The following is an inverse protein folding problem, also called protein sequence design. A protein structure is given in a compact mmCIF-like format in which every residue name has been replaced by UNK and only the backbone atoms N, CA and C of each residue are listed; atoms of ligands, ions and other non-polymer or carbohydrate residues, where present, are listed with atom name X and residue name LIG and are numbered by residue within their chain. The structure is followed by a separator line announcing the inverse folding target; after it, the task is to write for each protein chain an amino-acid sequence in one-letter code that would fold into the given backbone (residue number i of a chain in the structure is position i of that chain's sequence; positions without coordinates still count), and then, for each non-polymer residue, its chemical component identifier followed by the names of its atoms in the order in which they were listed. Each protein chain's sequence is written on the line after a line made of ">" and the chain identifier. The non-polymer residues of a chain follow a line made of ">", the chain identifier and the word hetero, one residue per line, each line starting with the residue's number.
data_IF_996692324167
#
_entry.id   IF_996692324167
#
_cell.length_a   1.000
_cell.length_b   1.000
_cell.length_c   1.000
_cell.angle_alpha   90.00
_cell.angle_beta   90.00
_cell.angle_gamma   90.00
#
_symmetry.space_group_name_H-M   'P 1'
#
loop_
_entity.id
_entity.type
_entity.pdbx_description
1 polymer ?
#
# COMPACT_ATOMS: atom_id res chain seq x y z
N UNK A 1 12.17 9.03 11.88
CA UNK A 1 11.99 7.67 11.41
C UNK A 1 13.36 7.19 11.04
N UNK A 2 14.44 8.03 10.41
CA UNK A 2 15.50 7.76 10.49
C UNK A 2 16.70 7.30 11.33
N UNK A 3 16.56 8.18 12.00
CA UNK A 3 17.34 8.07 13.62
C UNK A 3 16.87 6.64 13.82
N UNK A 4 16.01 6.24 14.54
CA UNK A 4 15.57 5.18 14.89
C UNK A 4 15.27 4.02 13.90
N UNK A 5 15.34 3.89 12.83
CA UNK A 5 16.36 3.00 11.77
C UNK A 5 17.74 2.86 12.07
N UNK A 6 18.56 3.65 11.84
CA UNK A 6 20.06 3.39 12.20
C UNK A 6 20.27 3.28 13.40
N UNK A 7 19.54 3.36 14.80
CA UNK A 7 19.54 2.93 15.78
C UNK A 7 19.53 1.22 15.93
N UNK A 8 18.41 0.88 15.39
CA UNK A 8 18.44 -0.63 15.21
C UNK A 8 19.32 -1.77 14.84
N UNK A 9 20.29 -1.09 13.66
CA UNK A 9 21.17 -1.42 12.81
C UNK A 9 22.82 -1.26 13.41
N UNK A 10 23.08 -0.20 13.46
CA UNK A 10 24.32 0.62 13.63
C UNK A 10 25.18 0.00 14.59
N UNK A 11 26.13 -0.23 14.38
CA UNK A 11 27.25 -1.36 14.93
C UNK A 11 27.17 -2.56 15.20
N UNK A 12 26.32 -3.08 14.37
CA UNK A 12 26.15 -4.60 14.68
C UNK A 12 25.19 -4.97 15.59
N UNK A 13 23.75 -3.74 15.54
CA UNK A 13 22.90 -4.11 16.80
C UNK A 13 23.21 -3.49 17.74
N UNK A 14 23.97 -2.70 18.16
CA UNK A 14 24.81 -2.40 19.44
C UNK A 14 23.81 -1.50 19.89
N UNK A 15 22.84 -1.25 20.04
CA UNK A 15 22.14 -0.33 20.65
C UNK A 15 21.01 -1.66 21.35
N UNK A 16 20.28 -2.29 20.35
CA UNK A 16 19.85 -3.73 20.60
C UNK A 16 20.23 -4.73 21.68
N UNK A 17 21.56 -4.81 21.31
CA UNK A 17 22.46 -6.14 22.29
C UNK A 17 22.42 -5.39 23.70
N UNK A 18 22.30 -4.11 23.27
CA UNK A 18 22.45 -3.39 24.98
C UNK A 18 20.72 -2.98 25.92
N UNK A 19 20.54 -3.01 24.76
CA UNK A 19 18.94 -2.11 25.92
C UNK A 19 18.24 -3.52 25.75
N UNK A 20 17.60 -4.25 24.89
CA UNK A 20 16.91 -5.56 25.07
C UNK A 20 17.63 -6.92 25.54
N UNK A 21 17.44 -6.58 26.82
CA UNK A 21 17.89 -7.72 27.51
C UNK A 21 17.32 -8.90 27.46
N UNK A 22 15.93 -8.84 27.23
CA UNK A 22 15.05 -10.22 26.38
C UNK A 22 15.30 -10.84 25.49
N UNK A 23 16.14 -10.23 24.62
CA UNK A 23 16.45 -10.80 23.31
C UNK A 23 17.73 -11.58 23.68
N UNK A 24 18.15 -12.07 24.70
CA UNK A 24 19.30 -12.91 25.08
C UNK A 24 18.68 -14.58 25.42
N UNK A 25 19.47 -15.34 24.69
CA UNK A 25 18.52 -16.46 24.99
C UNK A 25 20.04 -17.81 24.74
N UNK A 26 19.91 -19.22 25.43
CA UNK A 26 20.58 -19.87 25.39
C UNK A 26 20.09 -20.95 24.27
N UNK A 27 21.11 -21.29 23.48
CA UNK A 27 20.15 -22.14 22.08
C UNK A 27 21.73 -23.12 21.80
N UNK A 28 21.07 -24.38 21.27
CA UNK A 28 22.24 -25.52 20.15
C UNK A 28 22.59 -24.96 18.88
N UNK A 29 23.42 -24.44 18.72
CA UNK A 29 23.79 -23.43 17.40
C UNK A 29 23.95 -25.73 16.67
N UNK A 30 23.17 -25.42 15.79
CA UNK A 30 23.06 -26.61 15.15
C UNK A 30 23.92 -26.76 13.98
N UNK A 31 24.44 -25.58 13.30
CA UNK A 31 25.89 -25.92 12.28
C UNK A 31 27.02 -26.70 13.19
N UNK A 32 27.52 -26.55 14.47
CA UNK A 32 28.69 -27.37 15.42
C UNK A 32 28.00 -28.45 16.12
N UNK A 33 26.20 -27.81 16.60
CA UNK A 33 26.21 -29.07 17.28
C UNK A 33 26.32 -28.37 18.46
N UNK A 34 27.01 -27.24 19.27
CA UNK A 34 27.72 -26.99 20.26
C UNK A 34 26.12 -26.13 21.41
N UNK A 35 26.52 -26.15 22.47
CA UNK A 35 25.22 -25.30 23.26
C UNK A 35 26.08 -23.83 23.80
N UNK A 36 24.98 -23.17 23.31
CA UNK A 36 25.73 -21.59 23.14
C UNK A 36 24.87 -20.87 24.47
N UNK A 37 25.81 -20.27 25.18
CA UNK A 37 25.13 -19.37 26.60
C UNK A 37 24.94 -17.65 26.02
N UNK A 38 23.89 -17.28 26.09
CA UNK A 38 23.84 -15.89 25.76
C UNK A 38 23.85 -15.54 24.58
N UNK A 39 22.60 -16.05 23.21
CA UNK A 39 23.00 -15.48 22.06
C UNK A 39 22.15 -14.68 21.78
N UNK A 40 22.18 -13.41 21.27
CA UNK A 40 21.46 -12.45 20.69
C UNK A 40 20.28 -12.57 19.84
N UNK A 41 19.18 -12.51 19.59
CA UNK A 41 18.04 -13.02 18.92
C UNK A 41 17.39 -11.83 18.28
N UNK A 42 17.91 -11.47 17.08
CA UNK A 42 17.55 -10.50 16.53
C UNK A 42 16.45 -10.50 15.77
N UNK A 43 15.11 -11.27 15.80
CA UNK A 43 13.92 -10.56 15.47
C UNK A 43 13.08 -9.83 15.90
N UNK A 44 13.21 -9.41 17.31
CA UNK A 44 12.31 -8.20 17.44
C UNK A 44 13.24 -6.86 16.85
N UNK A 45 14.56 -6.84 16.88
CA UNK A 45 15.17 -5.74 16.39
C UNK A 45 14.45 -5.56 14.74
N UNK A 46 14.86 -6.84 13.75
CA UNK A 46 14.57 -6.94 12.51
C UNK A 46 13.41 -6.76 12.29
N UNK A 47 11.88 -7.25 13.11
CA UNK A 47 10.27 -7.42 12.77
C UNK A 47 10.70 -5.51 12.84
N UNK A 48 11.03 -4.63 13.80
CA UNK A 48 10.52 -3.23 13.83
C UNK A 48 10.87 -2.55 12.89
N UNK A 49 12.68 -2.61 12.54
CA UNK A 49 13.54 -2.45 11.61
C UNK A 49 12.16 -2.87 10.06
N UNK A 50 11.62 -3.95 9.72
CA UNK A 50 10.80 -4.39 9.37
C UNK A 50 9.77 -3.32 9.09
N UNK A 51 8.86 -2.87 9.90
CA UNK A 51 7.91 -2.47 9.81
C UNK A 51 8.13 -0.17 9.94
N UNK A 52 9.10 -0.10 10.07
CA UNK A 52 9.66 1.13 9.45
C UNK A 52 9.92 1.20 8.59
N UNK A 53 10.56 0.40 7.73
CA UNK A 53 10.36 0.16 6.08
C UNK A 53 8.88 0.02 5.50
N UNK A 54 8.06 -0.97 5.67
CA UNK A 54 7.01 -1.27 5.42
C UNK A 54 5.75 -1.06 6.58
N UNK A 55 5.30 -0.54 6.15
CA UNK A 55 4.12 0.13 7.26
C UNK A 55 3.06 -0.56 7.20
N UNK A 56 3.44 -2.02 6.79
CA UNK A 56 2.49 -3.21 7.10
C UNK A 56 1.47 -3.17 8.91
N UNK A 57 0.45 -3.53 9.29
CA UNK A 57 0.02 -3.75 10.56
C UNK A 57 0.77 -4.98 11.33
N UNK A 58 1.11 -4.36 12.37
CA UNK A 58 1.92 -5.32 13.62
C UNK A 58 1.62 -6.58 13.54
N UNK A 59 0.39 -7.16 13.56
CA UNK A 59 0.03 -8.55 13.38
C UNK A 59 0.23 -9.27 11.75
N UNK A 60 0.26 -8.43 10.88
CA UNK A 60 0.52 -9.04 9.36
C UNK A 60 2.59 -8.94 9.64
N UNK A 61 3.07 -8.15 10.24
CA UNK A 61 4.57 -8.15 10.43
C UNK A 61 4.98 -9.66 11.00
N UNK A 62 3.82 -9.69 12.28
CA UNK A 62 4.33 -10.77 13.18
C UNK A 62 4.20 -12.47 12.64
N UNK A 63 3.09 -12.71 11.80
CA UNK A 63 2.38 -13.85 10.50
C UNK A 63 3.42 -13.69 9.66
N UNK A 64 4.53 -13.02 9.12
CA UNK A 64 5.23 -13.26 8.03
C UNK A 64 6.03 -14.54 7.95
N UNK A 65 5.71 -15.07 6.79
CA UNK A 65 6.51 -16.29 6.41
C UNK A 65 8.10 -16.12 5.78
N UNK A 66 8.28 -17.72 6.76
CA UNK A 66 10.06 -17.54 6.43
C UNK A 66 10.27 -18.13 5.46
N UNK A 67 9.02 -18.84 4.14
CA UNK A 67 9.07 -20.13 3.34
C UNK A 67 10.15 -21.24 3.54
N UNK A 68 10.79 -21.54 4.93
CA UNK A 68 11.39 -23.03 5.03
C UNK A 68 10.70 -23.94 4.55
N UNK A 69 8.92 -23.85 4.53
CA UNK A 69 8.09 -25.17 3.98
C UNK A 69 7.97 -24.86 2.56
N UNK A 70 8.63 -23.77 1.83
CA UNK A 70 8.26 -23.17 0.93
C UNK A 70 8.73 -24.70 -0.40
N UNK A 71 7.74 -24.72 -1.63
CA UNK A 71 9.22 -25.31 -2.51
C UNK A 71 10.26 -24.75 -3.26
N UNK A 72 10.17 -23.53 -3.19
CA UNK A 72 11.20 -22.37 -3.62
C UNK A 72 11.70 -21.40 -2.24
N UNK A 73 12.81 -20.92 -2.54
CA UNK A 73 13.78 -20.71 -1.86
C UNK A 73 14.39 -19.32 -2.55
N UNK A 74 14.62 -17.89 -1.23
CA UNK A 74 15.50 -16.92 -2.52
C UNK A 74 16.84 -17.36 -1.46
N UNK A 75 17.83 -17.31 -2.75
CA UNK A 75 19.08 -17.25 -2.34
C UNK A 75 19.78 -16.30 -2.67
N UNK A 76 20.62 -15.78 -1.27
CA UNK A 76 20.99 -14.60 -1.07
C UNK A 76 22.21 -14.17 -1.47
N UNK A 77 22.94 -15.39 -1.82
CA UNK A 77 24.53 -15.37 -2.41
C UNK A 77 24.30 -15.39 -4.49
N UNK A 78 23.19 -16.25 -4.33
CA UNK A 78 23.13 -16.32 -6.15
C UNK A 78 22.17 -15.15 -6.27
N UNK A 79 21.15 -14.34 -5.66
CA UNK A 79 20.50 -13.58 -5.95
C UNK A 79 19.31 -14.38 -6.57
N UNK A 80 19.23 -15.46 -6.60
CA UNK A 80 17.89 -15.77 -7.33
C UNK A 80 16.98 -17.19 -6.23
N UNK A 81 15.33 -17.51 -6.38
CA UNK A 81 14.96 -18.83 -6.34
C UNK A 81 15.93 -19.94 -6.88
N UNK A 82 15.81 -20.79 -5.47
CA UNK A 82 16.25 -22.22 -5.90
C UNK A 82 15.15 -22.88 -5.48
N UNK A 83 15.47 -24.39 -5.62
CA UNK A 83 14.54 -25.52 -4.72
C UNK A 83 14.81 -25.88 -3.65
N UNK A 84 13.72 -25.59 -2.44
CA UNK A 84 14.32 -25.83 -1.60
C UNK A 84 14.72 -27.33 -0.94
N UNK A 85 15.78 -27.58 -0.44
CA UNK A 85 16.21 -29.24 -0.28
C UNK A 85 16.00 -29.40 0.62
N UNK A 86 16.12 -28.39 1.83
CA UNK A 86 15.43 -28.94 3.45
C UNK A 86 14.51 -28.41 3.72
N UNK A 87 13.31 -28.43 3.04
CA UNK A 87 12.02 -28.05 2.87
C UNK A 87 11.18 -28.82 4.27
N UNK A 88 10.32 -28.13 5.35
CA UNK A 88 9.93 -28.85 5.97
C UNK A 88 8.54 -29.02 5.34
N UNK A 89 7.87 -29.93 5.78
CA UNK A 89 6.57 -30.62 5.31
C UNK A 89 6.39 -30.87 3.72
N UNK A 90 5.45 -31.93 3.38
CA UNK A 90 4.76 -32.45 2.62
C UNK A 90 4.55 -31.59 1.52
N UNK A 91 3.72 -30.78 1.62
CA UNK A 91 3.00 -29.84 0.96
C UNK A 91 3.10 -29.07 -0.07
N UNK A 92 2.38 -28.88 -0.94
CA UNK A 92 3.04 -27.75 -2.28
C UNK A 92 2.75 -26.43 -1.50
N UNK A 93 3.91 -25.29 -1.66
CA UNK A 93 3.73 -24.20 -0.88
C UNK A 93 4.87 -23.13 -1.44
N UNK A 94 3.91 -21.68 -1.49
CA UNK A 94 5.16 -20.56 -1.61
C UNK A 94 4.27 -19.06 -0.78
N UNK A 95 4.75 -19.25 0.05
CA UNK A 95 4.04 -18.73 1.12
C UNK A 95 5.07 -17.66 2.11
N UNK A 96 6.10 -17.87 1.58
CA UNK A 96 7.62 -17.05 2.00
C UNK A 96 7.52 -15.72 2.03
N UNK A 97 8.12 -14.58 2.69
CA UNK A 97 7.98 -13.12 2.52
C UNK A 97 8.66 -12.80 1.42
N UNK A 98 10.11 -13.17 1.07
CA UNK A 98 10.28 -12.90 -0.75
C UNK A 98 10.19 -13.55 -1.59
N UNK A 99 9.03 -13.11 -2.57
CA UNK A 99 8.79 -13.40 -4.10
C UNK A 99 9.38 -12.93 -4.99
N UNK A 100 9.52 -13.50 -6.19
CA UNK A 100 9.41 -13.10 -7.73
C UNK A 100 8.33 -12.94 -8.00
N UNK A 101 8.02 -11.43 -8.08
CA UNK A 101 6.93 -11.21 -8.89
C UNK A 101 7.40 -10.39 -10.56
N UNK A 102 6.06 -10.58 -11.18
CA UNK A 102 6.15 -9.89 -12.54
C UNK A 102 6.54 -8.59 -12.76
N UNK A 103 7.61 -8.23 -13.58
CA UNK A 103 8.27 -7.03 -13.47
C UNK A 103 6.83 -6.17 -13.91
N UNK A 104 5.88 -6.72 -15.18
CA UNK A 104 5.10 -5.86 -15.42
C UNK A 104 5.47 -4.87 -16.94
N UNK A 105 6.88 -5.15 -17.42
CA UNK A 105 7.23 -4.86 -18.38
C UNK A 105 7.72 -5.72 -19.89
N UNK A 106 7.75 -5.95 -20.89
CA UNK A 106 7.61 -7.04 -21.43
C UNK A 106 9.16 -6.33 -21.94
N UNK A 107 9.99 -7.81 -21.58
CA UNK A 107 11.69 -8.24 -21.79
C UNK A 107 12.50 -7.89 -20.48
N UNK A 108 11.39 -7.54 -19.43
CA UNK A 108 12.12 -7.20 -18.03
C UNK A 108 12.43 -8.21 -17.25
N UNK A 109 13.33 -9.11 -16.70
CA UNK A 109 13.20 -10.24 -15.60
C UNK A 109 12.10 -9.69 -14.28
N UNK A 110 11.35 -10.45 -14.28
CA UNK A 110 10.70 -10.35 -12.82
C UNK A 110 11.44 -9.79 -11.69
N UNK A 111 10.93 -8.88 -10.89
CA UNK A 111 11.23 -8.25 -9.87
C UNK A 111 11.39 -9.01 -8.21
N UNK A 112 12.16 -8.73 -7.65
CA UNK A 112 12.63 -9.56 -6.25
C UNK A 112 11.13 -8.09 -5.31
N UNK A 113 10.41 -8.65 -4.64
CA UNK A 113 9.43 -8.35 -3.85
C UNK A 113 8.61 -9.03 -2.48
N UNK A 114 7.78 -8.33 -1.59
CA UNK A 114 7.44 -9.02 -0.62
C UNK A 114 6.42 -9.39 -0.91
N UNK A 115 5.79 -10.57 -0.31
CA UNK A 115 4.79 -11.49 0.16
C UNK A 115 4.07 -11.32 1.33
N UNK A 116 2.99 -10.41 1.58
CA UNK A 116 2.44 -9.79 2.79
C UNK A 116 0.94 -11.17 2.87
N UNK A 117 1.58 -12.00 3.86
CA UNK A 117 1.05 -13.98 4.05
C UNK A 117 -0.95 -13.46 4.40
N UNK A 118 -0.67 -12.21 4.91
CA UNK A 118 -2.44 -12.02 5.67
C UNK A 118 -3.05 -10.63 5.42
N UNK A 119 -4.00 -10.74 4.88
CA UNK A 119 -4.80 -9.35 4.87
C UNK A 119 -5.86 -9.60 5.64
N UNK A 120 -7.05 -8.20 6.17
CA UNK A 120 -7.61 -8.07 7.13
C UNK A 120 -8.59 -8.35 6.10
N UNK A 121 -9.08 -9.06 4.49
CA UNK A 121 -10.04 -8.35 3.84
C UNK A 121 -10.15 -9.79 2.99
N UNK A 122 -9.00 -10.63 3.20
CA UNK A 122 -9.25 -11.87 2.27
C UNK A 122 -7.72 -13.00 2.76
N UNK A 123 -7.95 -14.07 2.98
CA UNK A 123 -6.65 -15.20 3.03
C UNK A 123 -6.15 -15.20 2.16
N UNK A 124 -6.00 -14.56 1.45
CA UNK A 124 -4.83 -15.00 0.22
C UNK A 124 -3.26 -13.62 0.22
N UNK A 125 -3.79 -13.08 1.37
CA UNK A 125 -2.30 -11.57 1.24
C UNK A 125 -2.39 -10.91 0.48
N UNK A 126 -0.99 -10.34 0.23
CA UNK A 126 -0.88 -9.44 -0.95
C UNK A 126 0.36 -9.32 -1.44
N UNK A 127 0.84 -8.83 -2.46
CA UNK A 127 2.39 -8.30 -2.38
C UNK A 127 2.69 -6.96 -2.71
N UNK A 128 4.13 -6.78 -2.99
CA UNK A 128 4.41 -6.06 -2.50
C UNK A 128 5.71 -5.61 -3.29
N UNK A 129 5.37 -5.37 -4.72
CA UNK A 129 7.23 -5.31 -5.81
C UNK A 129 8.18 -4.87 -6.13
N UNK A 130 8.83 -4.72 -4.36
CA UNK A 130 9.77 -3.95 -3.89
C UNK A 130 10.41 -4.19 -2.63
N UNK A 131 11.41 -4.01 -2.89
CA UNK A 131 12.26 -4.13 -1.33
C UNK A 131 13.76 -3.59 -1.39
N UNK A 132 14.44 -2.68 -0.51
CA UNK A 132 15.53 -2.15 -0.16
C UNK A 132 16.82 -2.99 -0.11
N UNK A 133 17.46 -2.71 -0.62
CA UNK A 133 18.97 -3.32 -0.17
C UNK A 133 18.66 -3.81 1.28
N UNK A 134 19.03 -2.15 2.05
CA UNK A 134 19.42 -2.00 3.77
C UNK A 134 18.25 -3.09 4.42
N UNK A 135 17.05 -3.31 3.79
CA UNK A 135 15.89 -4.18 4.76
C UNK A 135 16.31 -5.77 4.11
N UNK A 136 16.70 -5.86 3.03
CA UNK A 136 17.46 -7.10 2.40
C UNK A 136 18.57 -7.81 2.97
N UNK A 137 19.32 -7.28 3.56
CA UNK A 137 20.55 -7.43 4.83
C UNK A 137 19.93 -7.60 5.91
N UNK A 138 19.26 -6.80 6.44
CA UNK A 138 18.66 -7.41 7.52
C UNK A 138 17.98 -8.40 7.98
N UNK A 139 16.75 -8.79 6.35
CA UNK A 139 16.36 -10.07 6.72
C UNK A 139 17.38 -11.44 5.90
N UNK A 140 18.40 -11.39 5.41
CA UNK A 140 19.39 -11.94 5.12
C UNK A 140 20.13 -12.65 6.55
N UNK A 141 20.30 -11.54 7.33
CA UNK A 141 20.79 -11.66 8.89
C UNK A 141 19.84 -12.52 9.50
N UNK A 142 18.85 -12.55 9.50
CA UNK A 142 17.50 -12.87 10.06
C UNK A 142 17.42 -14.59 9.53
N UNK A 143 17.22 -14.39 8.16
CA UNK A 143 17.49 -16.15 7.73
C UNK A 143 18.30 -17.11 7.91
N UNK A 144 19.73 -16.28 8.73
CA UNK A 144 20.73 -17.20 8.51
C UNK A 144 20.88 -17.15 9.91
N UNK A 145 20.33 -16.81 11.03
CA UNK A 145 20.07 -16.55 12.44
C UNK A 145 19.25 -17.75 12.58
N UNK A 146 17.94 -17.76 12.10
CA UNK A 146 17.08 -18.92 12.19
C UNK A 146 17.71 -20.20 11.97
N UNK A 147 18.08 -20.36 10.62
CA UNK A 147 19.07 -21.61 9.84
C UNK A 147 20.06 -22.16 11.45
N UNK A 148 20.45 -21.07 11.88
CA UNK A 148 22.02 -21.59 12.56
C UNK A 148 21.20 -21.99 14.13
N UNK A 149 20.05 -21.36 14.69
CA UNK A 149 19.42 -21.43 16.06
C UNK A 149 17.99 -22.49 16.03
N UNK A 150 17.40 -21.91 15.16
CA UNK A 150 15.82 -22.39 14.91
C UNK A 150 15.76 -22.74 13.79
N UNK A 151 16.39 -24.12 13.38
CA UNK A 151 16.17 -24.79 12.01
C UNK A 151 14.83 -25.55 11.81
N UNK A 152 13.96 -26.05 13.20
CA UNK A 152 12.82 -26.49 12.88
C UNK A 152 11.65 -26.43 13.68
N UNK A 153 10.56 -24.88 12.66
CA UNK A 153 9.91 -23.94 13.05
C UNK A 153 8.44 -25.43 13.00
N UNK A 154 7.47 -25.35 13.69
CA UNK A 154 6.04 -25.53 13.61
C UNK A 154 5.09 -24.18 12.82
N UNK A 155 4.11 -24.62 12.27
CA UNK A 155 3.37 -24.15 11.53
C UNK A 155 2.07 -23.67 13.05
N UNK A 156 2.30 -22.33 12.72
CA UNK A 156 2.11 -21.10 13.75
C UNK A 156 1.11 -19.82 13.22
N UNK A 157 -0.30 -19.88 13.91
CA UNK A 157 -1.57 -18.91 13.18
C UNK A 157 -1.72 -17.68 14.72
N UNK A 158 -2.72 -17.56 14.58
CA UNK A 158 -3.23 -16.25 15.29
C UNK A 158 -2.52 -16.55 17.41
N UNK A 159 -2.72 -18.21 17.33
CA UNK A 159 -2.78 -18.90 18.54
C UNK A 159 -1.09 -18.31 19.06
N UNK A 160 -0.02 -18.03 18.44
CA UNK A 160 1.18 -17.53 18.63
C UNK A 160 0.97 -16.32 19.06
N UNK A 161 0.13 -15.56 19.02
CA UNK A 161 0.19 -13.95 19.33
C UNK A 161 -0.14 -13.78 20.92
N UNK A 162 -0.39 -14.50 21.67
CA UNK A 162 -1.12 -14.56 23.12
C UNK A 162 -2.26 -14.47 23.10
N UNK A 163 -2.68 -14.45 24.14
CA UNK A 163 -4.82 -14.26 24.89
C UNK A 163 -5.15 -12.87 24.69
N UNK A 164 -4.16 -12.10 24.30
CA UNK A 164 -5.07 -10.76 24.56
C UNK A 164 -5.47 -9.94 22.76
N UNK A 165 -5.88 -10.93 21.75
CA UNK A 165 -6.51 -10.65 20.98
C UNK A 165 -7.91 -9.84 21.49
N UNK A 166 -8.21 -8.96 21.05
CA UNK A 166 -9.61 -7.90 20.91
C UNK A 166 -9.71 -8.41 19.66
N UNK A 167 -11.38 -8.37 19.39
CA UNK A 167 -11.98 -9.32 17.92
C UNK A 167 -12.09 -8.44 16.91
N UNK A 168 -10.99 -7.35 16.85
CA UNK A 168 -10.62 -7.00 15.24
C UNK A 168 -9.57 -7.14 14.66
N UNK A 169 -8.79 -8.63 15.13
CA UNK A 169 -7.91 -9.52 14.34
C UNK A 169 -8.45 -10.04 13.09
N UNK A 170 -7.44 -10.45 12.23
CA UNK A 170 -7.11 -10.87 10.88
C UNK A 170 -8.02 -12.37 10.92
N UNK A 171 -9.51 -12.51 10.14
CA UNK A 171 -10.25 -13.73 10.02
C UNK A 171 -9.41 -14.62 9.32
N UNK A 172 -7.87 -14.76 9.77
CA UNK A 172 -7.63 -16.03 8.91
C UNK A 172 -7.15 -17.21 10.10
N UNK A 173 -7.52 -18.89 9.75
CA UNK A 173 -7.15 -19.24 10.35
C UNK A 173 -5.97 -19.91 9.72
N UNK A 174 -5.36 -19.45 8.76
CA UNK A 174 -4.07 -19.97 8.00
C UNK A 174 -3.19 -19.63 9.36
N UNK A 175 -2.14 -20.80 9.35
CA UNK A 175 -0.83 -21.05 9.63
C UNK A 175 0.69 -21.07 8.94
N UNK A 176 1.52 -20.27 9.67
CA UNK A 176 2.50 -19.72 9.19
C UNK A 176 3.78 -20.26 9.84
N UNK A 177 4.96 -20.43 9.14
CA UNK A 177 6.32 -20.92 9.56
C UNK A 177 6.70 -19.16 9.84
N UNK A 178 6.88 -18.80 10.99
CA UNK A 178 6.87 -17.36 11.20
C UNK A 178 8.39 -16.41 11.42
N UNK A 179 8.36 -15.89 10.69
CA UNK A 179 10.26 -15.36 10.11
C UNK A 179 10.69 -14.63 11.34
N UNK A 180 9.82 -14.01 12.17
CA UNK A 180 10.44 -13.46 13.44
C UNK A 180 10.13 -13.88 14.63
N UNK A 181 10.86 -14.63 14.68
CA UNK A 181 10.56 -15.97 16.13
C UNK A 181 11.19 -15.47 17.30
N UNK A 182 10.58 -15.56 18.43
CA UNK A 182 11.24 -15.65 19.72
C UNK A 182 11.30 -16.62 20.81
N UNK A 183 12.78 -17.19 20.46
CA UNK A 183 12.79 -18.66 21.52
C UNK A 183 13.22 -18.36 22.99
N UNK A 184 13.47 -16.66 22.90
CA UNK A 184 13.42 -16.23 24.66
C UNK A 184 12.36 -15.96 25.75
N UNK A 185 11.50 -16.57 24.71
CA UNK A 185 10.02 -16.52 25.60
C UNK A 185 10.41 -17.41 26.26
N UNK A 186 10.68 -17.41 27.74
CA UNK A 186 11.06 -18.28 28.81
C UNK A 186 9.76 -19.09 29.37
N UNK A 187 8.62 -18.96 28.84
CA UNK A 187 7.55 -19.52 29.65
C UNK A 187 6.81 -20.55 28.08
N UNK A 188 7.44 -20.87 27.22
CA UNK A 188 7.07 -21.50 26.08
C UNK A 188 7.97 -22.57 25.59
N UNK A 189 7.80 -23.55 25.54
CA UNK A 189 8.87 -24.94 24.99
C UNK A 189 8.76 -24.93 23.33
N UNK A 190 7.76 -24.26 23.24
CA UNK A 190 7.71 -23.75 21.91
C UNK A 190 8.50 -22.40 21.12
N UNK A 191 9.65 -22.96 20.58
CA UNK A 191 10.62 -21.74 19.56
C UNK A 191 10.02 -21.24 18.38
N UNK A 192 8.51 -21.46 17.64
CA UNK A 192 8.60 -21.32 16.86
C UNK A 192 7.12 -20.25 16.77
N UNK A 193 7.01 -19.70 18.00
CA UNK A 193 6.18 -18.41 18.32
C UNK A 193 7.07 -17.47 17.81
N UNK A 194 6.05 -16.28 17.01
CA UNK A 194 6.46 -14.77 16.90
C UNK A 194 6.91 -14.45 18.16
N UNK A 195 7.30 -13.60 18.23
CA UNK A 195 7.41 -12.17 19.10
C UNK A 195 6.37 -11.71 19.80
N UNK A 196 6.16 -11.97 21.14
CA UNK A 196 4.81 -11.05 21.64
C UNK A 196 4.97 -9.86 21.72
N UNK A 197 3.83 -9.31 21.12
CA UNK A 197 3.19 -8.31 21.54
C UNK A 197 3.69 -7.00 22.64
N UNK A 198 3.83 -7.42 23.73
CA UNK A 198 4.74 -6.59 24.87
C UNK A 198 6.15 -6.74 24.79
N UNK A 199 6.56 -7.37 24.31
CA UNK A 199 8.13 -7.37 23.78
C UNK A 199 8.25 -6.44 22.69
N UNK A 200 7.35 -6.31 22.11
CA UNK A 200 7.51 -5.31 20.75
C UNK A 200 7.39 -3.76 21.09
N UNK A 201 6.61 -3.45 22.30
CA UNK A 201 5.92 -2.11 22.34
C UNK A 201 7.14 -2.03 23.58
N UNK A 202 7.39 -2.85 24.62
CA UNK A 202 8.64 -2.32 25.02
C UNK A 202 10.10 -2.16 24.31
N UNK A 203 10.47 -2.53 23.28
CA UNK A 203 11.87 -2.70 22.18
C UNK A 203 10.98 -1.14 21.56
N UNK A 204 9.84 -0.76 21.22
CA UNK A 204 9.72 0.49 20.66
C UNK A 204 9.38 1.32 21.91
N UNK A 205 9.21 1.24 23.00
CA UNK A 205 9.84 2.17 23.80
C UNK A 205 10.75 2.90 24.06
N UNK A 206 11.76 1.49 24.44
CA UNK A 206 13.30 1.81 24.47
C UNK A 206 14.22 2.62 23.15
N UNK A 207 13.70 2.38 22.06
CA UNK A 207 14.12 3.17 20.28
C UNK A 207 13.93 4.30 21.06
N UNK A 208 12.55 4.46 21.09
CA UNK A 208 12.18 5.74 21.33
C UNK A 208 12.73 6.82 22.35
N UNK A 209 12.85 6.35 23.40
CA UNK A 209 13.70 7.31 24.66
C UNK A 209 15.17 7.03 23.88
N UNK A 210 16.04 6.68 23.22
CA UNK A 210 16.99 7.11 22.72
C UNK A 210 17.21 7.86 21.86
N UNK A 211 16.28 7.41 21.05
CA UNK A 211 15.85 8.35 19.74
C UNK A 211 15.75 9.23 20.33
N UNK A 212 14.94 9.71 20.50
CA UNK A 212 14.40 11.21 21.82
C UNK A 212 15.97 12.07 22.07
N UNK A 213 16.56 11.10 23.03
CA UNK A 213 18.14 11.74 23.75
C UNK A 213 19.18 11.88 22.65
N UNK A 214 19.45 11.47 21.08
CA UNK A 214 20.29 11.66 20.30
C UNK A 214 19.56 12.98 19.81
N UNK A 215 18.10 12.84 18.55
CA UNK A 215 17.16 13.89 18.23
C UNK A 215 17.83 15.53 19.16
N UNK A 216 17.77 15.48 20.88
CA UNK A 216 17.42 16.66 21.78
C UNK A 216 19.17 16.55 22.01
N UNK A 217 19.47 15.92 21.58
CA UNK A 217 21.50 16.35 21.62
C UNK A 217 21.84 17.02 20.62
N UNK A 218 21.02 16.91 19.15
CA UNK A 218 21.49 17.73 18.13
C UNK A 218 20.93 18.63 17.98
N UNK A 219 20.15 18.90 18.39
CA UNK A 219 18.94 20.30 18.63
C UNK A 219 19.79 21.27 19.27
N UNK A 220 19.94 22.33 17.91
CA UNK A 220 20.42 24.12 19.25
C UNK A 220 19.48 23.94 20.42
N UNK A 221 20.25 25.00 21.14
CA UNK A 221 19.06 24.91 22.77
C UNK A 221 17.99 26.04 22.42
N UNK A 222 18.06 26.90 20.80
CA UNK A 222 17.00 27.93 20.48
C UNK A 222 15.73 26.86 20.25
N UNK A 223 15.73 25.23 19.72
CA UNK A 223 14.53 24.56 19.40
C UNK A 223 13.92 23.94 20.31
N UNK A 224 12.45 24.20 20.55
CA UNK A 224 12.01 22.99 21.64
C UNK A 224 12.29 21.49 21.50
N UNK A 225 12.77 21.12 22.69
CA UNK A 225 12.92 19.45 22.48
C UNK A 225 11.71 18.88 22.16
N UNK A 226 12.42 17.61 21.72
CA UNK A 226 11.48 16.84 21.46
C UNK A 226 10.64 15.69 22.43
N UNK A 227 9.78 15.14 22.21
CA UNK A 227 9.35 14.20 23.52
C UNK A 227 8.37 13.22 23.09
N UNK A 228 9.08 11.55 22.92
CA UNK A 228 8.73 10.42 22.15
C UNK A 228 8.21 9.65 23.42
N UNK A 229 8.63 9.72 24.57
CA UNK A 229 8.32 8.73 25.47
C UNK A 229 7.48 9.11 26.73
N UNK A 230 6.81 8.99 27.34
CA UNK A 230 5.27 9.54 28.37
C UNK A 230 6.60 10.09 29.58
N UNK A 231 6.18 10.90 30.63
CA UNK A 231 7.14 11.43 31.85
C UNK A 231 6.82 10.81 32.71
N UNK A 232 8.07 10.13 33.08
CA UNK A 232 8.50 9.26 33.84
C UNK A 232 8.55 7.93 33.79
N UNK A 233 8.35 7.20 32.49
CA UNK A 233 8.42 6.28 31.76
C UNK A 233 8.86 5.74 30.53
N UNK A 234 11.08 5.69 30.76
CA UNK A 234 11.32 5.49 29.93
C UNK A 234 11.05 4.02 28.58
N UNK A 235 10.17 3.49 29.23
CA UNK A 235 9.83 2.10 28.45
C UNK A 235 8.16 2.82 28.23
N UNK A 236 7.80 3.62 27.53
CA UNK A 236 6.45 3.96 27.09
C UNK A 236 6.51 4.99 26.13
N UNK A 237 5.96 4.82 24.88
CA UNK A 237 6.21 5.62 24.42
C UNK A 237 5.24 6.69 24.47
N UNK A 238 4.87 7.95 23.91
CA UNK A 238 3.56 8.86 23.51
C UNK A 238 3.11 8.11 22.31
N UNK A 239 3.70 7.79 21.26
CA UNK A 239 3.40 6.89 19.80
C UNK A 239 3.37 5.44 20.17
N UNK A 240 2.13 4.88 19.60
CA UNK A 240 2.01 3.74 19.97
C UNK A 240 2.61 3.06 18.65
N UNK A 241 2.82 1.64 18.69
CA UNK A 241 3.43 1.07 17.12
C UNK A 241 2.46 1.69 15.84
N UNK A 242 0.85 1.34 16.00
CA UNK A 242 -0.06 1.70 14.92
C UNK A 242 0.26 3.04 14.17
N UNK A 243 1.15 3.78 15.55
CA UNK A 243 1.42 5.66 14.74
C UNK A 243 2.70 5.42 13.78
N UNK A 244 3.38 4.61 13.84
CA UNK A 244 4.26 4.17 13.10
C UNK A 244 3.79 3.77 11.62
N UNK A 245 2.67 3.07 11.11
CA UNK A 245 1.99 2.77 10.14
C UNK A 245 1.46 4.18 9.35
N UNK A 246 0.47 5.19 10.14
CA UNK A 246 0.36 6.43 10.14
C UNK A 246 1.20 7.13 9.45
N UNK A 247 2.51 7.25 9.83
CA UNK A 247 3.64 7.96 9.90
C UNK A 247 4.50 7.44 8.38
N UNK A 248 4.31 6.35 8.98
CA UNK A 248 5.11 5.62 7.32
C UNK A 248 4.50 5.91 6.10
N UNK A 249 3.22 5.56 5.94
CA UNK A 249 2.20 5.70 5.01
C UNK A 249 2.22 7.11 4.48
N UNK A 250 2.30 8.35 5.78
CA UNK A 250 2.74 9.49 5.69
C UNK A 250 3.75 9.65 4.62
N UNK A 251 4.84 9.65 5.14
CA UNK A 251 5.89 9.67 4.70
C UNK A 251 6.29 9.13 3.30
N UNK A 252 5.58 8.05 2.91
CA UNK A 252 5.55 7.58 1.23
C UNK A 252 4.95 8.43 0.58
N UNK A 253 3.59 9.06 0.68
CA UNK A 253 3.22 10.05 0.62
C UNK A 253 3.82 11.54 0.10
N UNK A 254 4.64 11.86 1.41
CA UNK A 254 5.35 13.27 1.22
C UNK A 254 6.43 12.83 0.44
N UNK A 255 6.90 11.64 -0.25
CA UNK A 255 7.70 11.13 -1.10
C UNK A 255 7.57 11.17 -2.49
N UNK A 256 6.20 11.57 -2.34
CA UNK A 256 5.71 11.34 -3.60
C UNK A 256 5.09 10.31 -4.53
N UNK A 257 5.23 9.13 -3.47
CA UNK A 257 4.64 7.72 -4.20
C UNK A 257 2.75 7.84 -4.34
N UNK A 258 2.70 7.95 -5.20
CA UNK A 258 0.78 8.05 -5.45
C UNK A 258 0.22 7.27 -4.59
N UNK A 259 -1.26 7.91 -4.11
CA UNK A 259 -1.89 7.49 -3.22
C UNK A 259 -2.12 6.16 -3.50
N UNK A 260 -2.69 6.20 -4.54
CA UNK A 260 -3.39 4.86 -5.16
C UNK A 260 -2.33 3.46 -4.91
N UNK A 261 -1.09 3.52 -5.36
CA UNK A 261 0.53 2.75 -4.77
C UNK A 261 0.01 2.61 -3.74
N UNK A 262 0.01 3.44 -2.71
CA UNK A 262 0.67 3.36 -1.14
C UNK A 262 -1.44 2.29 -0.83
N UNK A 263 -2.23 2.70 -1.15
CA UNK A 263 -3.39 2.31 -0.82
C UNK A 263 -3.50 0.45 -0.90
N UNK A 264 -3.26 0.33 -2.40
CA UNK A 264 -3.13 -1.30 -2.87
C UNK A 264 -1.70 -2.16 -2.96
N UNK A 265 -0.93 -1.25 -2.49
CA UNK A 265 -0.02 -2.55 -2.39
C UNK A 265 1.21 -2.20 -0.73
N UNK A 266 0.99 -0.75 -0.35
CA UNK A 266 1.42 -1.14 0.96
C UNK A 266 0.68 -0.86 2.45
N UNK A 267 -0.86 -0.09 1.91
CA UNK A 267 -1.49 -0.26 2.90
C UNK A 267 -2.62 -1.53 2.96
N UNK A 268 -2.83 -2.10 1.81
CA UNK A 268 -3.83 -3.41 1.51
C UNK A 268 -5.30 -2.84 1.89
N UNK A 269 -5.54 -1.55 1.74
CA UNK A 269 -7.04 -0.93 1.55
C UNK A 269 -7.60 -1.55 0.67
N UNK A 270 -9.12 -1.90 0.95
CA UNK A 270 -9.76 -1.92 -0.11
C UNK A 270 -10.72 -0.61 -0.99
N UNK A 271 -10.32 0.60 -0.38
CA UNK A 271 -11.03 1.58 -0.80
C UNK A 271 -9.93 2.97 -1.11
N UNK A 272 -9.94 3.97 -1.43
CA UNK A 272 -9.55 4.53 -1.93
C UNK A 272 -9.91 5.39 -0.48
N UNK A 273 -10.40 5.69 -0.04
CA UNK A 273 -11.05 6.36 0.80
C UNK A 273 -10.73 6.11 2.31
N UNK A 274 -10.21 4.99 2.23
CA UNK A 274 -9.65 4.85 3.80
C UNK A 274 -7.94 5.31 3.73
N UNK A 275 -7.34 5.38 2.41
CA UNK A 275 -6.17 5.82 2.30
C UNK A 275 -6.12 7.66 2.34
N UNK A 276 -7.32 7.97 2.43
CA UNK A 276 -7.30 9.23 2.09
C UNK A 276 -7.21 10.29 3.33
N UNK A 277 -7.62 10.04 4.64
CA UNK A 277 -7.31 10.31 5.97
C UNK A 277 -5.31 10.64 6.02
N UNK A 278 -4.50 9.66 5.21
CA UNK A 278 -3.13 9.87 4.83
C UNK A 278 -2.85 11.32 4.08
N UNK A 279 -3.55 11.63 3.23
CA UNK A 279 -3.11 12.67 1.99
C UNK A 279 -3.95 13.78 2.50
N UNK A 280 -3.49 14.33 4.15
CA UNK A 280 -3.84 15.59 3.93
C UNK A 280 -2.58 15.71 4.59
N UNK A 281 -2.00 16.65 3.20
CA UNK A 281 -0.85 17.48 3.64
C UNK A 281 -1.40 19.12 3.97
N UNK A 282 -0.03 19.33 5.10
CA UNK A 282 -0.14 20.89 5.39
C UNK A 282 -0.22 22.14 4.40
N UNK A 283 -0.24 23.08 4.88
CA UNK A 283 -0.73 23.93 3.86
C UNK A 283 0.74 24.47 3.56
N UNK A 284 1.74 24.06 4.07
CA UNK A 284 2.93 24.59 3.16
C UNK A 284 3.78 23.83 2.37
N UNK A 285 3.18 22.42 2.92
CA UNK A 285 3.26 21.26 2.06
C UNK A 285 2.80 21.37 0.43
N UNK A 286 1.76 21.63 0.77
CA UNK A 286 0.59 21.90 -0.47
C UNK A 286 0.89 23.56 -1.04
N UNK A 287 1.73 24.02 -0.59
CA UNK A 287 2.87 25.18 -1.36
C UNK A 287 3.71 24.87 -2.51
N UNK A 288 4.68 23.67 -1.49
CA UNK A 288 5.57 23.11 -1.48
C UNK A 288 5.17 22.30 -3.28
N UNK A 289 4.08 21.51 -3.40
CA UNK A 289 3.44 20.52 -4.30
C UNK A 289 3.32 21.42 -5.72
N UNK A 290 2.44 22.35 -5.38
CA UNK A 290 2.64 23.41 -6.38
C UNK A 290 3.42 24.04 -6.69
N UNK A 291 4.12 24.58 -6.34
CA UNK A 291 5.64 25.34 -7.03
C UNK A 291 6.34 24.36 -7.66
N UNK A 292 6.69 22.86 -6.92
CA UNK A 292 7.41 21.84 -7.85
C UNK A 292 6.61 21.69 -8.88
N UNK A 293 5.28 21.41 -9.15
CA UNK A 293 4.21 20.75 -10.05
C UNK A 293 4.55 22.28 -11.57
N UNK A 294 4.50 23.47 -10.57
CA UNK A 294 5.01 24.68 -11.81
C UNK A 294 6.13 24.37 -12.27
N UNK A 295 7.57 23.86 -11.44
CA UNK A 295 8.63 24.10 -12.17
C UNK A 295 8.97 22.66 -12.78
N UNK A 296 8.08 21.95 -12.44
CA UNK A 296 8.08 21.06 -13.37
C UNK A 296 8.06 20.95 -14.96
N UNK A 297 9.08 21.16 -15.38
CA UNK A 297 8.95 21.29 -17.47
C UNK A 297 7.46 20.32 -17.79
N UNK A 298 6.48 20.70 -18.64
CA UNK A 298 5.53 20.40 -19.00
C UNK A 298 6.17 19.20 -20.10
N UNK A 299 7.27 18.42 -20.02
CA UNK A 299 7.46 17.50 -20.99
C UNK A 299 6.80 16.38 -21.02
N UNK A 300 5.56 16.30 -21.52
CA UNK A 300 4.87 15.61 -22.06
C UNK A 300 5.28 13.72 -22.07
N UNK A 301 5.75 13.53 -21.18
CA UNK A 301 6.63 12.16 -21.22
C UNK A 301 5.54 10.59 -21.09
N UNK A 302 4.49 11.37 -20.19
CA UNK A 302 3.06 10.32 -20.40
C UNK A 302 2.62 10.19 -21.18
N UNK A 303 2.24 11.28 -22.04
CA UNK A 303 1.90 10.87 -23.49
C UNK A 303 2.08 10.43 -24.75
N UNK A 304 3.95 9.91 -24.94
CA UNK A 304 4.12 9.45 -25.96
C UNK A 304 4.42 7.87 -25.89
N UNK A 305 3.90 7.64 -24.70
CA UNK A 305 3.76 6.43 -24.45
C UNK A 305 2.49 6.06 -24.82
N UNK A 306 1.27 6.51 -24.60
CA UNK A 306 -0.22 6.90 -25.23
C UNK A 306 -0.02 6.94 -26.85
N UNK A 307 0.52 7.17 -27.46
CA UNK A 307 0.06 7.50 -29.04
C UNK A 307 0.57 6.00 -29.61
N UNK A 308 1.48 5.24 -29.32
CA UNK A 308 2.06 4.08 -29.72
C UNK A 308 0.88 2.68 -29.22
N UNK A 309 0.24 3.23 -27.94
CA UNK A 309 -0.63 2.09 -27.40
C UNK A 309 -1.66 2.17 -28.19
N UNK A 310 -2.45 3.87 -28.18
CA UNK A 310 -3.51 4.07 -28.61
C UNK A 310 -4.01 3.33 -29.85
N UNK A 311 -2.99 2.93 -31.09
CA UNK A 311 -3.34 2.55 -32.22
C UNK A 311 -3.78 0.96 -31.99
N UNK A 312 -3.07 0.32 -31.42
CA UNK A 312 -3.40 -1.03 -31.12
C UNK A 312 -4.42 -1.17 -30.13
N UNK A 313 -5.08 -0.11 -29.41
CA UNK A 313 -6.18 -0.03 -28.44
C UNK A 313 -7.19 0.30 -28.46
N UNK A 314 -7.18 1.20 -29.83
CA UNK A 314 -8.58 1.63 -30.38
C UNK A 314 -9.60 0.62 -31.03
N UNK A 315 -9.79 -0.74 -31.02
CA UNK A 315 -10.39 -1.42 -31.53
C UNK A 315 -11.03 -1.74 -30.01
N UNK A 316 -10.99 -1.53 -29.03
CA UNK A 316 -11.27 -2.13 -27.78
C UNK A 316 -12.07 -0.27 -27.69
N UNK A 317 -11.80 0.70 -28.00
CA UNK A 317 -12.74 2.07 -27.95
C UNK A 317 -13.88 2.17 -28.90
N UNK A 318 -15.06 2.82 -27.85
CA UNK A 318 -16.34 2.49 -28.96
C UNK A 318 -17.03 4.10 -28.78
N UNK A 319 -16.91 4.64 -30.32
CA UNK A 319 -17.33 5.85 -30.23
C UNK A 319 -18.85 5.77 -30.86
N UNK A 320 -19.56 7.43 -31.48
CA UNK A 320 -20.99 7.20 -31.93
C UNK A 320 -20.32 6.99 -33.11
N UNK A 321 -21.24 5.63 -33.19
CA UNK A 321 -21.06 5.10 -35.17
C UNK A 321 -21.99 5.98 -36.14
N UNK A 322 -22.56 6.48 -35.67
CA UNK A 322 -23.58 7.47 -36.62
C UNK A 322 -22.87 8.34 -36.88
N UNK A 323 -21.90 8.34 -36.36
CA UNK A 323 -20.64 9.91 -36.79
C UNK A 323 -19.15 9.67 -37.06
N UNK A 324 -19.09 7.85 -37.51
CA UNK A 324 -17.87 7.50 -37.86
C UNK A 324 -17.58 8.30 -39.44
N UNK A 325 -18.67 8.35 -40.07
CA UNK A 325 -18.22 8.44 -42.14
C UNK A 325 -17.60 10.19 -42.46
N UNK A 326 -17.57 10.75 -40.79
CA UNK A 326 -17.78 12.04 -41.15
C UNK A 326 -16.10 12.56 -41.18
N UNK A 327 -15.49 13.86 -42.00
CA UNK A 327 -14.47 14.06 -42.18
C UNK A 327 -13.89 14.15 -40.68
N UNK A 328 -13.85 14.30 -39.59
CA UNK A 328 -13.66 14.66 -38.33
C UNK A 328 -13.85 14.08 -37.00
N UNK A 329 -13.61 12.90 -36.89
CA UNK A 329 -14.16 11.91 -35.94
C UNK A 329 -13.56 12.33 -34.80
N UNK A 330 -14.35 11.42 -33.58
CA UNK A 330 -13.74 11.32 -32.03
C UNK A 330 -11.96 11.02 -31.98
N UNK A 331 -11.50 10.23 -32.76
CA UNK A 331 -10.19 9.71 -32.95
C UNK A 331 -9.42 10.61 -33.27
N UNK A 332 -9.69 11.71 -34.27
CA UNK A 332 -9.21 12.97 -35.23
C UNK A 332 -9.07 14.20 -34.15
N UNK A 333 -9.70 13.72 -33.41
CA UNK A 333 -9.85 15.14 -32.54
C UNK A 333 -9.03 14.72 -30.90
N UNK A 334 -8.83 13.24 -30.82
CA UNK A 334 -7.92 12.94 -29.13
C UNK A 334 -6.29 13.26 -30.04
N UNK A 335 -6.67 13.05 -31.76
CA UNK A 335 -4.95 12.71 -32.16
C UNK A 335 -4.33 14.48 -32.34
N UNK A 336 -5.31 15.08 -32.41
CA UNK A 336 -5.72 16.84 -32.75
C UNK A 336 -5.49 17.83 -31.61
N UNK A 337 -5.71 17.38 -30.79
CA UNK A 337 -5.86 18.39 -29.42
C UNK A 337 -4.77 17.49 -28.46
N UNK A 338 -3.70 16.77 -28.77
CA UNK A 338 -3.09 16.16 -27.77
C UNK A 338 -2.80 17.46 -26.94
N UNK A 339 -3.03 16.76 -25.50
CA UNK A 339 -2.39 17.63 -24.31
C UNK A 339 -3.72 18.37 -23.63
N UNK A 340 -4.34 18.57 -24.15
CA UNK A 340 -6.50 18.54 -23.65
C UNK A 340 -6.73 17.44 -23.17
N UNK A 341 -6.60 16.50 -23.48
CA UNK A 341 -7.17 15.42 -23.27
C UNK A 341 -8.08 15.38 -21.56
N UNK A 342 -9.08 15.12 -21.27
CA UNK A 342 -9.51 14.70 -20.29
C UNK A 342 -10.06 13.20 -20.35
N UNK A 343 -9.54 12.61 -19.38
CA UNK A 343 -9.94 10.95 -18.71
C UNK A 343 -11.15 11.15 -17.64
N UNK A 344 -12.25 10.82 -17.92
CA UNK A 344 -13.41 10.43 -16.97
C UNK A 344 -13.27 9.34 -16.49
N UNK A 345 -14.17 8.83 -15.64
CA UNK A 345 -14.80 7.45 -15.20
C UNK A 345 -15.75 7.01 -16.10
N UNK A 346 -16.35 7.78 -16.92
CA UNK A 346 -17.16 7.36 -18.01
C UNK A 346 -16.62 7.36 -19.41
N UNK A 347 -15.58 7.44 -19.32
CA UNK A 347 -14.92 7.72 -20.97
C UNK A 347 -14.08 8.76 -20.76
N UNK A 348 -13.58 8.63 -22.58
CA UNK A 348 -12.21 10.41 -22.69
C UNK A 348 -13.15 11.40 -23.65
N UNK A 349 -12.45 12.60 -22.74
CA UNK A 349 -12.85 13.58 -23.60
C UNK A 349 -11.35 14.21 -24.43
N UNK A 350 -11.75 14.28 -26.04
CA UNK A 350 -10.70 14.66 -26.84
C UNK A 350 -10.29 16.32 -26.78
N UNK A 351 -11.14 16.90 -24.88
CA UNK A 351 -10.43 18.15 -25.67
C UNK A 351 -11.81 18.91 -26.10
N UNK A 352 -12.71 18.37 -27.57
CA UNK A 352 -12.97 18.63 -27.98
C UNK A 352 -14.12 19.87 -27.84
N UNK A 353 -14.35 20.23 -29.02
CA UNK A 353 -15.44 21.53 -29.41
C UNK A 353 -17.19 21.52 -29.18
N UNK A 354 -17.43 21.23 -27.36
CA UNK A 354 -18.41 21.17 -27.09
C UNK A 354 -19.71 21.69 -27.92
N UNK A 355 -19.53 22.94 -28.33
CA UNK A 355 -20.31 23.88 -29.24
C UNK A 355 -21.11 22.94 -30.79
N UNK A 356 -20.53 21.75 -31.24
CA UNK A 356 -20.40 20.98 -32.37
C UNK A 356 -20.59 19.55 -32.23
N UNK A 357 -20.39 19.22 -30.58
CA UNK A 357 -20.46 17.75 -30.51
C UNK A 357 -21.62 17.11 -29.93
N UNK A 358 -22.81 18.02 -29.80
CA UNK A 358 -24.08 17.27 -29.56
C UNK A 358 -24.49 16.40 -30.75
N UNK A 359 -25.21 15.43 -30.26
CA UNK A 359 -26.15 14.14 -30.67
C UNK A 359 -27.32 14.94 -31.29
N UNK A 360 -27.72 14.74 -32.67
CA UNK A 360 -28.71 15.22 -33.18
C UNK A 360 -29.66 14.30 -33.55
N UNK A 361 -30.83 13.76 -33.58
CA UNK A 361 -32.11 13.41 -34.30
C UNK A 361 -31.92 12.91 -35.71
N UNK A 362 -31.75 14.00 -36.49
CA UNK A 362 -31.88 14.37 -38.04
C UNK A 362 -29.96 14.25 -38.39
N UNK A 363 -29.02 13.88 -37.61
CA UNK A 363 -27.70 13.80 -37.84
C UNK A 363 -27.01 14.90 -38.24
N UNK A 364 -27.73 15.97 -37.87
CA UNK A 364 -27.50 17.62 -38.37
C UNK A 364 -25.53 17.99 -37.37
N UNK A 365 -24.68 18.19 -38.32
CA UNK A 365 -23.72 18.97 -37.66
C UNK A 365 -23.68 19.77 -37.37
N UNK A 366 -22.92 20.75 -36.50
CA UNK A 366 -22.75 21.63 -35.46
C UNK A 366 -23.71 22.44 -34.00
N UNK A 367 -24.28 20.77 -33.48
CA UNK A 367 -25.25 20.82 -32.71
C UNK A 367 -24.45 21.32 -31.16
N UNK A 368 -24.87 21.88 -30.63
CA UNK A 368 -23.60 22.06 -29.12
C UNK A 368 -24.55 21.17 -28.19
N UNK A 369 -23.52 20.47 -27.75
CA UNK A 369 -23.71 19.43 -26.32
C UNK A 369 -25.11 20.01 -25.53
N UNK A 370 -26.04 19.16 -25.02
CA UNK A 370 -27.23 19.35 -24.20
C UNK A 370 -26.15 19.74 -22.91
N UNK A 371 -26.31 21.12 -22.33
CA UNK A 371 -25.65 21.49 -21.41
C UNK A 371 -26.83 21.38 -20.15
N UNK A 372 -26.01 20.15 -19.03
CA UNK A 372 -27.20 20.40 -18.13
C UNK A 372 -26.54 20.75 -16.39
N UNK A 373 -26.99 20.54 -15.36
CA UNK A 373 -26.57 21.40 -14.04
C UNK A 373 -25.10 20.74 -13.77
N UNK A 374 -24.76 19.97 -14.45
CA UNK A 374 -23.41 19.67 -14.45
C UNK A 374 -22.34 20.28 -15.61
N UNK A 375 -22.46 20.62 -16.30
CA UNK A 375 -22.11 21.12 -17.34
C UNK A 375 -22.55 20.36 -18.57
N UNK A 376 -22.13 20.18 -19.82
CA UNK A 376 -22.00 19.51 -20.95
C UNK A 376 -22.14 17.97 -20.62
N UNK A 377 -23.58 17.60 -21.27
CA UNK A 377 -23.80 16.21 -21.30
C UNK A 377 -23.00 15.47 -21.92
N UNK A 378 -21.75 14.96 -21.88
CA UNK A 378 -20.71 14.09 -22.71
C UNK A 378 -20.75 13.07 -23.15
N UNK A 379 -21.73 12.15 -22.55
CA UNK A 379 -22.43 10.63 -22.97
C UNK A 379 -23.37 11.60 -24.67
N UNK A 380 -23.82 12.58 -24.40
CA UNK A 380 -24.51 12.67 -25.60
C UNK A 380 -23.92 13.72 -26.18
N UNK A 381 -22.00 13.59 -26.69
CA UNK A 381 -21.13 14.13 -27.56
C UNK A 381 -20.65 13.07 -28.09
N UNK A 382 -20.70 13.55 -29.54
CA UNK A 382 -20.21 12.81 -30.81
C UNK A 382 -18.64 12.68 -30.95
N UNK A 383 -18.22 13.21 -30.06
CA UNK A 383 -16.69 13.17 -29.83
C UNK A 383 -16.31 12.32 -28.25
N UNK A 384 -16.86 12.07 -27.81
CA UNK A 384 -16.80 11.08 -26.88
C UNK A 384 -16.20 9.52 -26.87
N UNK A 385 -15.38 9.04 -25.95
CA UNK A 385 -15.02 7.99 -26.64
C UNK A 385 -15.47 7.25 -25.31
N UNK A 386 -15.55 6.03 -25.29
CA UNK A 386 -15.76 4.85 -24.52
C UNK A 386 -15.30 3.65 -24.49
N UNK A 387 -15.68 2.53 -23.54
CA UNK A 387 -15.30 1.35 -23.98
C UNK A 387 -15.35 0.05 -22.79
N UNK A 388 -15.37 -0.74 -22.75
CA UNK A 388 -15.40 -1.75 -21.73
C UNK A 388 -15.17 -1.65 -20.83
N UNK A 389 -13.57 -1.14 -20.66
CA UNK A 389 -13.13 -0.21 -19.29
C UNK A 389 -13.77 0.92 -18.49
N UNK A 390 -14.62 1.57 -19.09
CA UNK A 390 -15.49 2.60 -18.74
C UNK A 390 -16.93 1.81 -18.06
N UNK A 391 -17.35 0.73 -18.06
CA UNK A 391 -18.65 0.11 -17.85
C UNK A 391 -18.98 0.16 -16.37
N UNK A 392 -18.00 0.29 -15.76
CA UNK A 392 -18.13 0.79 -14.15
C UNK A 392 -18.96 2.32 -13.70
N UNK A 393 -17.51 3.07 -14.01
CA UNK A 393 -17.86 4.64 -14.13
C UNK A 393 -19.15 4.76 -15.32
N UNK A 394 -19.45 4.22 -16.16
CA UNK A 394 -20.75 4.90 -16.66
C UNK A 394 -22.27 3.89 -15.84
N UNK A 395 -21.87 3.14 -15.38
CA UNK A 395 -23.19 2.16 -14.60
C UNK A 395 -23.22 3.87 -13.40
N UNK A 396 -21.85 4.54 -12.63
CA UNK A 396 -21.60 5.07 -11.75
C UNK A 396 -22.91 6.76 -12.17
N UNK A 397 -22.67 7.19 -13.32
CA UNK A 397 -22.97 8.18 -13.79
C UNK A 397 -24.25 7.93 -13.75
N UNK A 398 -24.66 6.87 -14.49
CA UNK A 398 -26.51 6.44 -14.69
C UNK A 398 -26.97 6.15 -13.35
N UNK A 399 -26.26 5.94 -12.15
CA UNK A 399 -26.87 5.46 -10.84
C UNK A 399 -27.00 7.16 -10.35
N UNK A 400 -25.99 7.90 -10.57
CA UNK A 400 -26.22 9.15 -9.92
C UNK A 400 -27.21 9.98 -10.59
N UNK A 401 -27.54 10.07 -12.11
CA UNK A 401 -28.26 10.69 -12.79
C UNK A 401 -30.00 9.79 -12.19
N UNK A 402 -30.01 8.76 -12.11
CA UNK A 402 -31.36 7.92 -11.77
C UNK A 402 -31.29 8.50 -10.29
N UNK A 403 -30.87 8.99 -9.51
CA UNK A 403 -30.69 9.24 -7.91
C UNK A 403 -31.31 11.05 -8.62
N UNK A 404 -30.76 11.82 -9.06
CA UNK A 404 -31.32 13.24 -9.11
C UNK A 404 -32.53 13.35 -9.78
N UNK A 405 -32.95 12.46 -10.65
CA UNK A 405 -34.45 12.30 -11.24
C UNK A 405 -35.38 11.81 -9.92
N UNK A 406 -34.99 11.11 -9.29
CA UNK A 406 -36.01 10.91 -8.28
C UNK A 406 -36.14 11.63 -7.34
N UNK A 407 -35.05 12.57 -6.75
CA UNK A 407 -35.15 14.12 -6.02
C UNK A 407 -35.69 14.68 -6.75
N UNK A 408 -35.74 15.28 -7.44
CA UNK A 408 -36.39 16.40 -8.75
C UNK A 408 -37.83 15.84 -8.76
N UNK A 409 -38.34 14.43 -8.68
CA UNK A 409 -39.73 13.88 -8.97
C UNK A 409 -40.53 14.36 -7.88
N UNK A 410 -39.44 13.87 -6.35
CA UNK A 410 -39.81 13.91 -4.94
C UNK A 410 -39.90 15.94 -5.12
N UNK A 411 -39.25 16.59 -5.35
CA UNK A 411 -39.35 17.86 -5.37
C UNK A 411 -40.56 18.74 -6.07
N UNK A 412 -40.91 18.19 -7.05
CA UNK A 412 -42.11 18.31 -8.45
C UNK A 412 -43.39 18.05 -7.48
N UNK A 413 -43.61 16.99 -6.70
CA UNK A 413 -44.62 16.42 -5.96
C UNK A 413 -44.67 17.23 -4.38
N UNK A 414 -44.03 18.04 -4.02
CA UNK A 414 -43.95 18.76 -3.01
C UNK A 414 -44.59 19.90 -3.40
N UNK A 415 -43.83 20.75 -4.52
CA UNK A 415 -44.42 22.17 -4.98
C UNK A 415 -46.42 21.72 -5.51
N UNK A 416 -46.66 20.46 -5.58
CA UNK A 416 -47.86 20.35 -6.23
C UNK A 416 -48.90 20.20 -5.17
N UNK A 417 -48.35 19.50 -3.82
CA UNK A 417 -49.08 19.49 -2.95
C UNK A 417 -48.93 21.06 -2.03
N UNK A 418 -48.25 21.71 -2.75
CA UNK A 418 -48.55 23.16 -1.87
C UNK A 418 -49.12 24.14 -2.86
N UNK A 419 -49.07 23.77 -3.95
CA UNK A 419 -50.09 24.47 -4.89
C UNK A 419 -51.66 24.52 -4.67
N UNK A 420 -51.76 22.91 -4.66
CA UNK A 420 -53.52 22.25 -4.26
C UNK A 420 -54.01 22.92 -2.94
N UNK A 421 -52.65 22.88 -1.75
CA UNK A 421 -53.07 23.57 -0.42
C UNK A 421 -53.57 25.18 -0.72
N UNK A 422 -52.57 26.02 -1.40
CA UNK A 422 -52.75 27.10 -1.65
C UNK A 422 -54.19 27.47 -2.72
N UNK A 423 -54.51 26.58 -3.39
CA UNK A 423 -56.36 27.23 -4.66
C UNK A 423 -56.89 26.59 -3.09
N UNK A 424 -56.80 25.31 -2.18
CA UNK A 424 -58.08 25.36 -1.01
C UNK A 424 -58.46 26.18 -0.02
N UNK A 425 -57.14 27.43 0.22
CA UNK A 425 -57.32 28.49 0.97
C UNK A 425 -57.68 29.54 0.39
#
# INVERSE_FOLDING_TARGET
>A
MNEIQNLIIEDDYAFPKKAFSFSYVHLTNHETGEYEHNVFCPSVANLLYFMLWIPIRKIQAQLLDSGEGDDFIYDFDLEKFVKNENKIGNEKRQEGLLQTLPSGVLGITDVLGLHITTNKTSDDGYDIPWVCDELLASLKNQYQWLRKYSPYPELRGKDSLGKLLTEESIMTDKTFYCLFRDPSQQRSDDQSKTVATHIITKAWGLLCNEAEKRINRKLPETHRKISLTKEGSPTESRYDIHTLRVSGITDLLDKGVPLGIVQKFVAGHKTYMMTLHYDNPSHAKVREYLEAARTKDSNVSDFEFIESEIDQVIEQFVTNQAYANNKYTAFDALKKNAGIVSIKLSGICPGASCEEGGLDPYKKIGVPVPVGDRGPSCPQCRFWITGPMFLLGQVVEGNQLIRKIKKKVIAIDKIRESIIDAEDN
#
